data_IF_235998810284
#
_entry.id   IF_235998810284
#
_cell.length_a   1.000
_cell.length_b   1.000
_cell.length_c   1.000
_cell.angle_alpha   90.00
_cell.angle_beta   90.00
_cell.angle_gamma   90.00
#
_symmetry.space_group_name_H-M   'P 1'
#
loop_
_entity.id
_entity.type
_entity.pdbx_description
1 polymer ?
#
# COMPACT_ATOMS: atom_id res chain seq x y z
N UNK A 1 -19.86 14.27 -14.31
CA UNK A 1 -18.90 14.22 -12.33
C UNK A 1 -18.10 13.56 -12.61
N UNK A 2 -17.03 13.99 -12.01
CA UNK A 2 -15.91 13.21 -12.04
C UNK A 2 -15.90 11.77 -11.65
N UNK A 3 -15.11 10.62 -12.29
CA UNK A 3 -15.73 9.46 -11.67
C UNK A 3 -14.42 8.73 -10.57
N UNK A 4 -14.01 9.33 -10.56
CA UNK A 4 -13.12 9.29 -8.97
C UNK A 4 -13.49 9.32 -8.13
N UNK A 5 -14.85 10.45 -7.67
CA UNK A 5 -15.37 10.86 -6.54
C UNK A 5 -16.81 10.70 -6.53
N UNK A 6 -17.03 10.45 -5.21
CA UNK A 6 -18.60 9.72 -5.24
C UNK A 6 -19.06 10.56 -4.19
N UNK A 7 -20.51 10.70 -4.22
CA UNK A 7 -21.42 11.62 -3.43
C UNK A 7 -22.56 10.77 -3.04
N UNK A 8 -22.55 10.51 -1.40
CA UNK A 8 -23.53 10.14 -0.74
C UNK A 8 -25.20 10.63 -1.35
N UNK A 9 -25.49 11.55 -1.58
CA UNK A 9 -26.21 12.26 -2.48
C UNK A 9 -25.68 13.74 -3.05
N UNK A 10 -26.84 14.19 -4.17
CA UNK A 10 -26.90 14.82 -4.73
C UNK A 10 -28.22 15.94 -4.36
N UNK A 11 -28.92 15.89 -3.60
CA UNK A 11 -29.97 16.56 -3.45
C UNK A 11 -30.47 16.29 -2.05
N UNK A 12 -31.19 17.61 -1.43
CA UNK A 12 -32.15 17.18 -0.42
C UNK A 12 -32.58 18.39 0.26
N UNK A 13 -33.42 18.53 1.24
CA UNK A 13 -34.29 19.54 1.56
C UNK A 13 -33.94 19.69 3.14
N UNK A 14 -33.22 21.35 3.61
CA UNK A 14 -33.12 21.41 4.70
C UNK A 14 -31.51 21.70 4.89
N UNK A 15 -31.04 21.58 6.10
CA UNK A 15 -29.78 21.45 6.42
C UNK A 15 -29.27 19.80 6.10
N UNK A 16 -28.42 19.60 5.58
CA UNK A 16 -28.07 18.44 5.10
C UNK A 16 -26.16 18.43 4.91
N UNK A 17 -26.02 17.06 5.43
CA UNK A 17 -24.54 16.73 5.73
C UNK A 17 -24.37 15.71 4.05
N UNK A 18 -23.05 16.00 3.16
CA UNK A 18 -23.13 15.20 1.98
C UNK A 18 -21.84 14.67 2.49
N UNK A 19 -21.69 13.29 2.46
CA UNK A 19 -20.60 12.22 2.59
C UNK A 19 -20.01 12.51 1.19
N UNK A 20 -18.43 13.05 0.73
CA UNK A 20 -17.86 13.03 -0.23
C UNK A 20 -16.94 11.70 0.20
N UNK A 21 -16.40 10.87 -1.01
CA UNK A 21 -15.42 10.13 -0.69
C UNK A 21 -14.65 9.63 -1.97
N UNK A 22 -13.53 9.94 -1.84
CA UNK A 22 -12.89 9.58 -3.39
C UNK A 22 -11.70 8.41 -3.80
N UNK A 23 -11.45 7.78 -4.68
CA UNK A 23 -10.71 6.64 -4.94
C UNK A 23 -9.70 7.27 -4.70
N UNK A 24 -8.36 6.92 -4.46
CA UNK A 24 -7.37 6.50 -4.64
C UNK A 24 -6.43 7.20 -5.96
N UNK A 25 -5.60 8.16 -6.09
CA UNK A 25 -5.13 8.63 -6.83
C UNK A 25 -3.49 7.81 -7.06
N UNK A 26 -3.40 7.14 -8.20
CA UNK A 26 -2.48 6.71 -8.66
C UNK A 26 -2.18 7.35 -9.25
N UNK A 27 -2.36 8.44 -10.19
CA UNK A 27 -2.54 9.05 -11.50
C UNK A 27 -0.79 9.64 -11.81
N UNK A 28 0.20 9.79 -10.92
CA UNK A 28 1.35 10.19 -10.47
C UNK A 28 0.75 12.72 -10.50
N UNK A 29 -0.44 12.67 -10.85
CA UNK A 29 -0.47 13.75 -10.79
C UNK A 29 -1.71 14.27 -9.60
N UNK A 30 -1.61 15.71 -9.40
CA UNK A 30 -2.82 16.19 -8.73
C UNK A 30 -4.14 16.11 -9.58
N UNK A 31 -4.87 15.46 -8.55
CA UNK A 31 -6.44 15.50 -9.66
C UNK A 31 -7.08 16.65 -8.51
N UNK A 32 -8.32 17.98 -9.37
CA UNK A 32 -8.95 18.42 -8.60
C UNK A 32 -10.62 18.50 -9.38
N UNK A 33 -11.28 18.40 -8.89
CA UNK A 33 -13.23 18.81 -9.21
C UNK A 33 -13.87 19.78 -8.49
N UNK A 34 -14.52 20.98 -9.05
CA UNK A 34 -15.52 21.63 -8.71
C UNK A 34 -16.55 21.58 -8.41
N UNK A 35 -17.46 21.23 -7.14
CA UNK A 35 -18.91 21.54 -7.39
C UNK A 35 -19.20 22.74 -6.70
N UNK A 36 -20.42 22.70 -7.46
CA UNK A 36 -21.77 23.78 -6.64
C UNK A 36 -22.81 23.26 -6.24
N UNK A 37 -23.36 23.54 -5.20
CA UNK A 37 -24.27 23.92 -4.12
C UNK A 37 -25.71 24.57 -4.77
N UNK A 38 -26.48 24.18 -5.04
CA UNK A 38 -27.68 25.76 -6.22
C UNK A 38 -28.53 25.28 -4.89
N UNK A 39 -29.12 26.29 -4.68
CA UNK A 39 -30.13 26.20 -3.26
C UNK A 39 -31.92 26.89 -4.49
N UNK A 40 -32.44 25.67 -4.55
CA UNK A 40 -33.44 25.70 -5.59
C UNK A 40 -34.50 26.75 -5.65
N UNK A 41 -35.24 27.51 -6.51
CA UNK A 41 -35.52 28.32 -6.24
C UNK A 41 -35.45 29.97 -6.07
N UNK A 42 -33.66 29.77 -5.58
CA UNK A 42 -32.72 31.38 -5.41
C UNK A 42 -32.13 31.67 -6.54
N UNK A 43 -31.30 32.25 -6.37
CA UNK A 43 -29.62 32.61 -7.01
C UNK A 43 -28.80 32.40 -6.33
N UNK A 44 -29.05 31.83 -4.88
CA UNK A 44 -27.62 31.84 -3.92
C UNK A 44 -27.16 30.33 -4.39
N UNK A 45 -25.37 30.23 -4.38
CA UNK A 45 -25.05 29.08 -5.35
C UNK A 45 -23.53 29.18 -4.08
N UNK A 46 -23.25 28.28 -3.83
CA UNK A 46 -21.45 28.00 -3.14
C UNK A 46 -20.87 27.00 -4.03
N UNK A 47 -19.62 27.06 -3.66
CA UNK A 47 -18.36 26.34 -5.05
C UNK A 47 -17.69 25.91 -3.91
N UNK A 48 -17.75 24.43 -3.96
CA UNK A 48 -16.45 23.78 -3.28
C UNK A 48 -15.48 22.72 -4.21
N UNK A 49 -14.00 22.96 -3.80
CA UNK A 49 -13.40 22.43 -4.40
C UNK A 49 -12.56 21.18 -3.65
N UNK A 50 -12.59 19.98 -4.79
CA UNK A 50 -12.24 18.60 -3.61
C UNK A 50 -10.82 18.73 -4.56
N UNK A 51 -9.41 18.99 -3.72
CA UNK A 51 -8.35 18.42 -4.57
C UNK A 51 -7.71 16.94 -3.46
N UNK A 52 -7.38 16.66 -4.47
CA UNK A 52 -6.38 15.25 -4.05
C UNK A 52 -4.99 14.98 -5.02
N UNK A 53 -4.10 14.66 -3.80
CA UNK A 53 -2.80 14.86 -4.03
C UNK A 53 -2.57 12.95 -4.53
N UNK A 54 -1.68 12.69 -5.87
CA UNK A 54 -1.27 11.10 -5.90
C UNK A 54 -0.45 10.92 -4.95
N UNK A 55 -0.51 9.74 -4.40
CA UNK A 55 0.31 9.09 -3.85
C UNK A 55 1.25 8.89 -4.67
N UNK A 56 2.51 8.54 -3.65
CA UNK A 56 3.78 8.80 -4.81
C UNK A 56 3.96 6.89 -5.31
N UNK A 57 3.80 6.90 -6.12
CA UNK A 57 4.22 5.82 -7.20
C UNK A 57 5.78 5.59 -6.98
N UNK A 58 6.15 4.57 -6.24
CA UNK A 58 7.47 4.42 -6.31
C UNK A 58 7.79 2.73 -7.13
N UNK A 59 8.81 3.26 -8.24
CA UNK A 59 9.32 2.02 -9.66
C UNK A 59 10.60 1.50 -9.03
N UNK A 60 10.50 0.45 -8.47
CA UNK A 60 11.37 -0.66 -7.99
C UNK A 60 11.73 -1.44 -9.49
N UNK A 61 13.17 -0.75 -9.73
CA UNK A 61 13.58 -2.18 -10.89
C UNK A 61 13.60 -2.97 -10.44
N UNK A 62 13.95 -4.17 -11.81
CA UNK A 62 14.24 -5.92 -11.85
C UNK A 62 15.15 -6.01 -10.64
N UNK A 63 14.37 -6.98 -9.66
CA UNK A 63 15.32 -7.69 -8.49
C UNK A 63 15.26 -8.96 -8.75
N UNK A 64 16.70 -9.40 -8.26
CA UNK A 64 16.20 -10.90 -7.67
C UNK A 64 15.70 -11.30 -5.99
N UNK A 65 15.89 -10.23 -4.98
CA UNK A 65 15.05 -10.00 -4.27
C UNK A 65 14.98 -8.44 -3.64
N UNK A 66 14.06 -8.07 -2.75
CA UNK A 66 14.52 -6.75 -2.39
C UNK A 66 13.60 -6.93 -0.47
N UNK A 67 14.60 -6.62 0.22
CA UNK A 67 14.35 -6.23 2.06
C UNK A 67 13.52 -4.85 2.04
N UNK A 68 12.10 -4.88 2.22
CA UNK A 68 11.15 -3.97 3.35
C UNK A 68 11.50 -3.62 4.28
N UNK A 69 12.18 -2.33 4.90
CA UNK A 69 12.35 -2.72 6.28
C UNK A 69 11.54 -1.25 6.82
N UNK A 70 10.75 -1.88 7.68
CA UNK A 70 9.67 -1.04 8.73
C UNK A 70 10.58 -0.41 9.81
N UNK A 71 10.93 0.83 10.10
CA UNK A 71 11.86 1.60 11.01
C UNK A 71 11.11 2.61 11.51
N UNK A 72 10.79 2.49 13.18
CA UNK A 72 10.39 3.78 13.70
C UNK A 72 11.04 3.81 14.72
N UNK A 73 11.54 5.14 15.67
CA UNK A 73 12.11 5.56 16.57
C UNK A 73 11.15 5.37 18.25
N UNK A 74 11.16 5.30 18.58
CA UNK A 74 10.44 5.34 19.81
C UNK A 74 11.09 5.20 21.03
N UNK A 75 10.85 6.94 22.08
CA UNK A 75 11.84 6.61 23.28
C UNK A 75 10.77 5.67 24.17
N UNK A 76 10.14 5.34 24.28
CA UNK A 76 9.05 4.57 25.03
C UNK A 76 9.31 2.59 25.06
N UNK A 77 9.43 2.31 24.01
CA UNK A 77 9.60 0.99 23.76
C UNK A 77 7.77 0.61 23.24
N UNK A 78 7.67 1.75 22.01
CA UNK A 78 6.26 1.22 21.59
C UNK A 78 6.45 0.00 20.16
N UNK A 79 5.58 -0.67 19.99
CA UNK A 79 5.72 -1.77 19.46
C UNK A 79 4.58 -1.33 18.39
N UNK A 80 4.84 -1.69 17.12
CA UNK A 80 4.63 -1.31 15.38
C UNK A 80 4.34 -2.85 14.69
N UNK A 81 3.34 -3.37 14.67
CA UNK A 81 3.19 -4.07 13.95
C UNK A 81 3.18 -4.09 12.46
N UNK A 82 3.68 -4.87 11.57
CA UNK A 82 3.86 -4.81 10.49
C UNK A 82 3.37 -5.92 9.38
N UNK A 83 2.66 -5.89 8.40
CA UNK A 83 2.21 -6.94 7.50
C UNK A 83 2.33 -6.29 6.01
N UNK A 84 2.92 -7.42 5.24
CA UNK A 84 3.65 -7.44 3.83
C UNK A 84 2.73 -8.69 3.16
N UNK A 85 2.48 -7.91 1.60
CA UNK A 85 1.51 -8.87 1.19
C UNK A 85 1.72 -8.35 -0.58
N UNK A 86 1.15 -9.28 -1.31
CA UNK A 86 0.78 -8.81 -3.08
C UNK A 86 -0.66 -9.01 -3.01
N UNK A 87 -0.95 -7.93 -4.41
CA UNK A 87 -2.59 -8.16 -4.39
C UNK A 87 -2.72 -8.49 -5.93
N UNK A 88 -1.79 -8.32 -6.68
CA UNK A 88 -2.00 -8.70 -8.00
C UNK A 88 -1.08 -9.38 -8.93
N UNK A 89 -1.25 -9.91 -8.34
CA UNK A 89 0.22 -10.94 -9.05
C UNK A 89 -1.04 -12.01 -9.96
N UNK A 90 -2.03 -11.84 -10.15
CA UNK A 90 -3.04 -13.26 -10.83
C UNK A 90 -2.80 -14.49 -10.10
N UNK A 91 -1.90 -14.70 -8.98
CA UNK A 91 -1.65 -16.08 -8.55
C UNK A 91 -2.78 -16.24 -6.99
N UNK A 92 -3.68 -17.30 -7.41
CA UNK A 92 -4.74 -17.25 -6.03
C UNK A 92 -4.00 -17.85 -4.71
N UNK A 93 -2.73 -18.49 -4.63
CA UNK A 93 -1.83 -19.03 -3.46
C UNK A 93 -1.19 -17.84 -2.69
N UNK A 94 -1.38 -16.69 -3.92
CA UNK A 94 -0.30 -15.78 -3.38
C UNK A 94 -0.92 -13.93 -3.00
N UNK A 95 -1.81 -13.59 -3.81
CA UNK A 95 -2.85 -12.69 -3.90
C UNK A 95 -3.76 -12.47 -2.54
N UNK A 96 -3.33 -11.17 -1.83
CA UNK A 96 -4.16 -11.70 0.08
C UNK A 96 -3.72 -11.97 0.60
N UNK A 97 -2.31 -12.80 0.64
CA UNK A 97 -1.53 -13.70 1.45
C UNK A 97 -0.68 -12.33 2.43
N UNK A 98 -0.20 -12.02 3.56
CA UNK A 98 0.23 -11.39 4.49
C UNK A 98 1.26 -11.69 5.14
N UNK A 99 2.77 -11.93 5.26
CA UNK A 99 3.17 -12.37 6.33
C UNK A 99 3.85 -10.65 7.28
N UNK A 100 4.16 -10.99 8.64
CA UNK A 100 4.00 -10.16 9.68
C UNK A 100 3.52 -10.55 10.86
N UNK A 101 3.46 -9.78 11.69
CA UNK A 101 2.51 -9.84 13.20
C UNK A 101 1.83 -8.38 12.93
N UNK A 102 0.47 -8.44 12.76
CA UNK A 102 -0.52 -7.67 12.72
C UNK A 102 -2.11 -7.94 13.27
N UNK A 103 -2.44 -7.82 14.68
CA UNK A 103 -3.59 -8.11 15.25
C UNK A 103 -4.51 -7.79 14.16
N UNK A 104 -4.40 -5.97 13.82
CA UNK A 104 -5.49 -5.52 13.12
C UNK A 104 -5.32 -6.14 11.48
N UNK A 105 -4.58 -6.48 11.08
CA UNK A 105 -4.79 -7.36 9.42
C UNK A 105 -4.91 -8.85 9.43
N UNK A 106 -5.19 -9.55 11.38
CA UNK A 106 -5.15 -10.89 11.42
C UNK A 106 -3.86 -11.81 10.43
N UNK A 107 -2.74 -11.53 10.50
CA UNK A 107 -1.87 -11.66 10.29
C UNK A 107 -0.88 -11.87 11.62
N UNK A 108 0.05 -13.54 11.75
CA UNK A 108 0.98 -14.18 12.55
C UNK A 108 1.28 -15.00 11.89
N UNK A 109 1.45 -14.76 10.42
CA UNK A 109 2.30 -15.51 9.54
C UNK A 109 3.76 -15.35 9.18
N UNK A 110 4.67 -15.64 9.25
CA UNK A 110 6.40 -15.43 9.24
C UNK A 110 6.25 -15.83 7.50
N UNK A 111 5.80 -16.48 7.20
CA UNK A 111 6.09 -17.25 5.76
C UNK A 111 4.77 -17.48 4.50
N UNK A 112 4.88 -16.96 3.27
CA UNK A 112 4.35 -17.02 2.22
C UNK A 112 5.14 -18.18 1.25
N UNK A 113 4.82 -19.41 1.49
CA UNK A 113 6.08 -19.44 0.36
C UNK A 113 7.36 -19.54 0.30
N UNK A 114 8.16 -20.04 -0.29
CA UNK A 114 9.57 -19.21 -0.18
C UNK A 114 10.16 -17.98 -0.98
N UNK A 115 8.92 -17.11 -1.29
CA UNK A 115 8.81 -16.02 -2.13
C UNK A 115 8.31 -14.26 -0.96
N UNK A 116 8.27 -14.69 0.27
CA UNK A 116 7.43 -13.57 0.90
C UNK A 116 7.87 -14.30 2.06
N UNK A 117 8.67 -13.89 3.20
CA UNK A 117 9.01 -14.20 4.34
C UNK A 117 9.45 -12.70 5.14
N UNK A 118 8.88 -12.86 6.48
CA UNK A 118 8.67 -12.05 7.63
C UNK A 118 10.24 -11.88 8.46
N UNK A 119 10.20 -10.85 9.05
CA UNK A 119 11.71 -11.10 9.87
C UNK A 119 12.20 -11.54 11.08
N UNK A 120 10.57 -11.52 11.28
CA UNK A 120 10.00 -11.64 12.95
C UNK A 120 9.72 -10.08 13.54
N UNK A 121 9.08 -10.50 14.58
CA UNK A 121 8.32 -9.43 15.69
C UNK A 121 9.57 -8.72 16.26
N UNK A 122 9.37 -7.25 16.06
CA UNK A 122 9.65 -6.51 17.38
C UNK A 122 9.30 -5.76 18.54
N UNK A 123 8.66 -6.49 19.61
CA UNK A 123 7.80 -6.01 20.51
C UNK A 123 8.76 -4.36 21.13
N UNK A 124 9.80 -3.91 20.32
CA UNK A 124 10.26 -2.62 20.96
C UNK A 124 10.36 -1.62 19.87
N UNK A 125 11.46 -0.88 20.43
CA UNK A 125 11.63 0.30 19.15
C UNK A 125 12.80 -0.14 18.11
N UNK A 126 12.81 0.01 17.36
CA UNK A 126 13.48 -0.02 16.22
C UNK A 126 13.18 -0.64 14.90
N UNK A 127 13.45 -1.86 14.00
CA UNK A 127 12.89 -1.51 13.03
C UNK A 127 12.20 -3.82 13.00
N UNK A 128 11.35 -3.88 11.77
CA UNK A 128 10.77 -4.88 11.43
C UNK A 128 11.26 -5.05 9.61
N UNK A 129 11.53 -6.31 9.31
CA UNK A 129 11.47 -6.26 8.07
C UNK A 129 10.51 -7.82 7.38
N UNK A 130 10.64 -7.34 5.98
CA UNK A 130 10.00 -8.50 5.32
C UNK A 130 11.03 -8.47 3.59
N UNK A 131 11.53 -9.88 3.47
CA UNK A 131 12.45 -10.65 2.34
C UNK A 131 11.10 -11.04 1.26
N UNK A 132 11.04 -9.84 0.18
CA UNK A 132 10.23 -10.99 -1.07
C UNK A 132 11.25 -11.11 -2.06
N UNK A 133 11.32 -12.75 -2.50
CA UNK A 133 12.48 -13.78 -3.30
C UNK A 133 11.95 -13.45 -4.49
N UNK A 134 11.68 -13.04 -5.65
CA UNK A 134 11.24 -13.41 -7.02
C UNK A 134 11.56 -15.01 -8.03
N UNK A 135 12.86 -15.01 -7.19
CA UNK A 135 13.08 -16.81 -7.77
C UNK A 135 12.21 -17.37 -7.65
N UNK A 136 11.66 -18.01 -6.04
CA UNK A 136 10.67 -18.61 -5.81
C UNK A 136 9.46 -18.42 -6.52
N UNK A 137 8.92 -16.73 -6.41
CA UNK A 137 7.62 -16.49 -7.25
C UNK A 137 7.28 -16.58 -8.67
N UNK A 138 8.72 -16.40 -9.26
CA UNK A 138 8.96 -16.55 -10.90
C UNK A 138 8.65 -18.35 -11.02
N UNK A 139 8.85 -19.49 -10.26
CA UNK A 139 9.12 -20.88 -10.61
C UNK A 139 8.25 -21.11 -11.13
N UNK A 140 8.13 -22.34 -11.52
CA UNK A 140 7.45 -23.09 -12.65
C UNK A 140 6.85 -22.45 -13.57
N UNK A 141 5.74 -22.61 -13.79
CA UNK A 141 4.92 -22.07 -14.62
C UNK A 141 4.11 -20.83 -14.14
N UNK A 142 4.63 -20.18 -12.84
CA UNK A 142 4.01 -19.03 -12.69
C UNK A 142 4.65 -17.72 -13.50
N UNK A 143 5.97 -17.60 -14.16
CA UNK A 143 6.47 -16.41 -15.12
C UNK A 143 5.46 -16.14 -16.09
N UNK A 144 4.77 -16.98 -17.09
CA UNK A 144 3.82 -16.40 -17.79
C UNK A 144 2.19 -16.01 -17.20
N UNK A 145 2.05 -16.23 -15.78
CA UNK A 145 1.52 -15.68 -15.28
C UNK A 145 1.42 -14.28 -14.59
N UNK A 146 2.38 -13.91 -14.35
CA UNK A 146 2.58 -12.74 -13.55
C UNK A 146 2.41 -11.41 -14.52
N UNK A 147 1.60 -10.41 -14.09
CA UNK A 147 1.81 -9.01 -14.47
C UNK A 147 3.27 -8.53 -14.67
N UNK A 148 3.06 -7.40 -15.70
CA UNK A 148 4.67 -6.80 -15.60
C UNK A 148 4.93 -5.92 -14.54
N UNK A 149 3.91 -5.35 -14.12
CA UNK A 149 3.97 -4.96 -12.54
C UNK A 149 3.44 -5.68 -11.36
N UNK A 150 3.92 -5.75 -10.67
CA UNK A 150 3.38 -6.22 -9.47
C UNK A 150 3.61 -5.54 -7.88
N UNK A 151 2.22 -5.12 -7.39
CA UNK A 151 1.67 -4.53 -5.89
C UNK A 151 2.20 -5.05 -5.07
N UNK A 152 3.18 -4.46 -4.12
CA UNK A 152 3.32 -4.97 -2.98
C UNK A 152 2.73 -4.12 -1.82
N UNK A 153 1.88 -4.61 -1.42
CA UNK A 153 0.59 -4.13 0.07
C UNK A 153 2.04 -4.29 0.91
N UNK A 154 1.75 -3.24 1.87
CA UNK A 154 2.67 -2.87 2.93
C UNK A 154 1.25 -1.76 4.06
N UNK A 155 1.39 -2.47 5.16
CA UNK A 155 0.94 -1.91 6.35
C UNK A 155 0.84 -1.59 7.10
N UNK A 156 0.91 -1.42 8.10
CA UNK A 156 1.29 -1.67 9.90
C UNK A 156 -0.03 -0.98 10.70
N UNK A 157 0.06 -0.95 11.96
CA UNK A 157 -0.18 0.03 12.98
C UNK A 157 0.57 -0.13 14.24
N UNK A 158 -0.21 0.90 15.01
CA UNK A 158 0.73 0.56 16.78
C UNK A 158 0.18 -0.47 17.27
N UNK A 159 0.78 -1.25 17.93
CA UNK A 159 0.11 -1.88 19.33
C UNK A 159 -0.50 -1.33 20.54
N UNK A 160 -1.15 -1.75 20.95
CA UNK A 160 -2.04 -1.28 21.93
C UNK A 160 -2.95 0.18 21.68
N UNK A 161 -2.69 0.37 20.60
CA UNK A 161 -3.76 1.33 20.07
C UNK A 161 -3.14 3.08 20.35
N UNK A 162 -2.01 2.91 20.90
CA UNK A 162 -1.25 4.19 20.86
C UNK A 162 -0.78 4.48 19.28
N UNK A 163 -1.27 6.13 19.55
CA UNK A 163 -0.93 6.97 18.62
C UNK A 163 0.87 7.57 18.31
N UNK A 164 1.49 7.54 17.26
CA UNK A 164 2.00 8.58 17.01
C UNK A 164 3.58 8.23 17.00
N UNK A 165 3.88 7.60 16.09
CA UNK A 165 5.83 7.96 15.77
C UNK A 165 5.93 7.95 14.26
N UNK A 166 7.00 8.61 13.91
CA UNK A 166 7.13 8.27 12.24
C UNK A 166 7.36 7.46 12.03
N UNK A 167 6.70 6.77 10.87
CA UNK A 167 7.65 5.48 10.07
C UNK A 167 8.44 5.67 9.24
N UNK A 168 9.53 4.72 8.94
CA UNK A 168 10.15 4.98 7.81
C UNK A 168 10.61 3.81 7.11
N UNK A 169 9.46 3.60 5.81
CA UNK A 169 9.97 2.23 5.12
C UNK A 169 11.00 2.26 3.91
N UNK A 170 11.97 1.80 4.02
CA UNK A 170 13.68 1.74 3.09
C UNK A 170 13.18 0.47 2.39
N UNK A 171 13.31 0.65 1.23
CA UNK A 171 13.32 -0.80 0.32
C UNK A 171 14.59 -0.92 -0.12
N UNK A 172 15.50 -2.01 -0.13
CA UNK A 172 16.81 -2.06 -0.87
C UNK A 172 16.55 -3.57 -1.75
N UNK A 173 16.71 -2.95 -3.04
CA UNK A 173 16.78 -4.72 -3.81
C UNK A 173 18.06 -4.94 -4.18
N UNK A 174 18.38 -6.15 -4.31
CA UNK A 174 19.60 -6.26 -4.87
C UNK A 174 19.31 -7.27 -5.98
N UNK A 175 19.87 -7.09 -7.13
CA UNK A 175 20.27 -7.96 -8.66
C UNK A 175 21.34 -8.40 -8.41
N UNK A 176 21.23 -10.09 -8.56
CA UNK A 176 22.62 -10.90 -9.15
C UNK A 176 22.95 -10.32 -10.55
N UNK A 177 24.01 -9.94 -10.61
CA UNK A 177 25.25 -9.40 -11.65
C UNK A 177 25.50 -11.15 -12.10
N UNK A 178 24.42 -11.54 -13.36
CA UNK A 178 24.54 -12.96 -14.08
C UNK A 178 26.06 -12.30 -15.37
N UNK A 179 27.01 -13.35 -14.36
CA UNK A 179 28.34 -12.90 -15.68
C UNK A 179 27.18 -13.61 -16.72
N UNK A 180 27.19 -13.23 -17.82
CA UNK A 180 27.19 -13.38 -19.08
C UNK A 180 28.15 -14.41 -19.43
N UNK A 181 27.93 -15.49 -19.54
CA UNK A 181 29.16 -16.40 -20.24
C UNK A 181 28.88 -16.37 -21.42
N UNK A 182 30.03 -15.75 -21.66
CA UNK A 182 30.13 -15.90 -23.71
C UNK A 182 30.88 -17.41 -23.66
N UNK A 183 29.65 -18.00 -24.58
CA UNK A 183 30.66 -19.42 -25.02
C UNK A 183 31.34 -18.75 -26.11
N UNK A 184 32.28 -19.06 -25.75
CA UNK A 184 33.35 -19.16 -27.12
C UNK A 184 33.03 -19.99 -28.15
#
# INVERSE_FOLDING_TARGET
MADWIHLDKTSGTGPAEVRVTADINETGEIRQVTYKVIKEGTKEEKTFVCRQESVPVVIIPEFDYLVLRYIWADEDGIDFDTATGFDNTGLPDVDGKLVGWSKQYQTTQERVGDYLIHGGDNMESGNEAALIQMGPLLDGDNYDKLPLEIRCSIYGNWYGGREKGNITIKSVSYTHLRAHETKA
#
